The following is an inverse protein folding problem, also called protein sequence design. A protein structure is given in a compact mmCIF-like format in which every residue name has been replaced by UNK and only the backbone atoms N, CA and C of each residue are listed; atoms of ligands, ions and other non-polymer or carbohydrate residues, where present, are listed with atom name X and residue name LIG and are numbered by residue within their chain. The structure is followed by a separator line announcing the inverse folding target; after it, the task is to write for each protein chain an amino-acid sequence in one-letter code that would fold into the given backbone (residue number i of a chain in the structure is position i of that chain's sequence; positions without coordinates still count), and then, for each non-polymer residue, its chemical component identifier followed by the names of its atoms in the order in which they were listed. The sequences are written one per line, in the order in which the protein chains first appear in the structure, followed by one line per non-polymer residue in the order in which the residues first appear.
data_IF_258371239026
#
_entry.id   IF_258371239026
#
_cell.length_a   1.000
_cell.length_b   1.000
_cell.length_c   1.000
_cell.angle_alpha   90.00
_cell.angle_beta   90.00
_cell.angle_gamma   90.00
#
_symmetry.space_group_name_H-M   'P 1'
#
loop_
_entity.id
_entity.type
_entity.pdbx_description
1 polymer ?
#
# COMPACT_ATOMS: atom_id res chain seq x y z
N UNK A 1 -12.06 21.56 19.39
CA UNK A 1 -10.78 22.31 20.38
C UNK A 1 -9.98 21.59 20.85
N UNK A 2 -10.33 20.64 21.67
CA UNK A 2 -9.30 19.89 22.55
C UNK A 2 -8.17 19.04 21.92
N UNK A 3 -8.32 18.71 20.74
CA UNK A 3 -7.50 18.19 19.79
C UNK A 3 -6.49 19.00 19.07
N UNK A 4 -6.77 20.19 18.89
CA UNK A 4 -5.95 21.22 17.98
C UNK A 4 -4.45 21.28 18.61
N UNK A 5 -4.19 21.33 19.89
CA UNK A 5 -3.03 21.42 20.59
C UNK A 5 -2.18 20.19 20.83
N UNK A 6 -2.57 19.19 21.26
CA UNK A 6 -1.28 17.52 20.41
C UNK A 6 -2.00 17.52 18.78
N UNK A 7 -2.19 17.83 17.90
CA UNK A 7 -2.34 18.16 16.55
C UNK A 7 -0.89 19.17 16.43
N UNK A 8 -1.39 20.50 16.75
CA UNK A 8 -0.21 21.28 16.65
C UNK A 8 1.37 20.62 16.89
N UNK A 9 1.27 20.04 17.96
CA UNK A 9 2.58 19.57 18.69
C UNK A 9 3.22 18.12 18.18
N UNK A 10 2.01 17.23 17.66
CA UNK A 10 2.58 16.62 16.64
C UNK A 10 3.26 16.67 15.47
N UNK A 11 2.49 18.00 14.51
CA UNK A 11 2.79 18.50 13.25
C UNK A 11 4.77 19.19 13.62
N UNK A 12 4.47 20.10 14.96
CA UNK A 12 6.04 20.74 14.74
C UNK A 12 7.09 19.68 15.10
N UNK A 13 6.58 18.44 16.18
CA UNK A 13 7.91 17.09 15.74
C UNK A 13 8.00 16.41 14.52
N UNK A 14 6.86 15.92 13.95
CA UNK A 14 7.19 15.72 12.50
C UNK A 14 7.71 16.80 11.79
N UNK A 15 7.69 18.00 11.52
CA UNK A 15 8.48 18.60 10.70
C UNK A 15 9.85 19.09 11.01
N UNK A 16 10.09 19.01 12.63
CA UNK A 16 11.41 19.11 13.19
C UNK A 16 11.78 18.22 12.82
N UNK A 17 11.69 16.95 12.91
CA UNK A 17 12.44 15.10 12.69
C UNK A 17 12.53 15.68 10.91
N UNK A 18 12.07 15.58 10.47
CA UNK A 18 12.76 15.96 8.73
C UNK A 18 13.20 17.21 8.49
N UNK A 19 13.37 17.87 9.27
CA UNK A 19 14.25 19.04 9.12
C UNK A 19 15.71 18.26 9.48
N UNK A 20 15.79 17.80 10.56
CA UNK A 20 16.56 17.32 11.39
C UNK A 20 17.55 16.38 10.39
N UNK A 21 16.71 15.82 9.59
CA UNK A 21 16.98 14.60 8.46
C UNK A 21 17.96 15.38 7.05
N UNK A 22 17.10 16.26 6.89
CA UNK A 22 17.63 17.47 5.72
C UNK A 22 19.14 17.86 6.23
N UNK A 23 18.72 18.27 7.03
CA UNK A 23 19.98 19.04 7.97
C UNK A 23 21.49 18.26 8.33
N UNK A 24 21.17 16.82 8.24
CA UNK A 24 22.34 15.65 8.20
C UNK A 24 22.47 15.70 9.93
N UNK A 25 21.90 16.13 10.75
CA UNK A 25 21.95 16.03 12.26
C UNK A 25 21.74 14.31 11.87
N UNK A 26 20.39 13.97 11.37
CA UNK A 26 19.87 12.89 11.90
C UNK A 26 20.62 11.88 10.55
N UNK A 27 21.29 10.70 10.39
CA UNK A 27 21.72 10.41 9.57
C UNK A 27 20.84 9.34 8.69
N UNK A 28 20.76 9.62 7.46
CA UNK A 28 20.02 8.58 6.45
C UNK A 28 21.20 7.92 5.92
N UNK A 29 21.07 6.94 5.43
CA UNK A 29 21.47 5.51 4.87
C UNK A 29 20.82 5.60 3.52
N UNK A 30 22.18 5.46 2.59
CA UNK A 30 22.04 4.72 0.90
C UNK A 30 22.13 3.25 0.45
N UNK A 31 20.91 2.43 -0.27
CA UNK A 31 21.58 1.50 -0.30
C UNK A 31 22.26 1.39 -1.97
N UNK A 32 22.72 0.54 -2.09
CA UNK A 32 23.58 0.54 -3.45
C UNK A 32 22.83 0.68 -4.83
N UNK A 33 21.45 0.20 -4.85
CA UNK A 33 20.70 0.21 -5.83
C UNK A 33 19.86 1.45 -5.70
N UNK A 34 19.09 2.11 -6.31
CA UNK A 34 18.22 2.96 -6.14
C UNK A 34 17.14 2.25 -5.43
N UNK A 35 16.10 3.57 -5.18
CA UNK A 35 15.02 3.68 -4.30
C UNK A 35 13.43 3.99 -4.43
N UNK A 36 12.51 3.39 -4.86
CA UNK A 36 11.42 4.08 -4.87
C UNK A 36 10.40 3.89 -3.65
N UNK A 37 10.31 5.39 -3.21
CA UNK A 37 9.35 4.58 -2.10
C UNK A 37 7.20 5.53 -2.51
N UNK A 38 7.19 4.78 -2.34
CA UNK A 38 5.22 4.82 -2.49
C UNK A 38 4.89 4.84 -1.08
N UNK A 39 4.02 6.14 -0.87
CA UNK A 39 3.42 6.14 0.24
C UNK A 39 2.47 7.63 0.41
N UNK A 40 1.95 7.87 1.62
CA UNK A 40 1.24 9.07 1.48
C UNK A 40 1.05 9.89 2.79
N UNK A 41 0.40 11.13 3.03
CA UNK A 41 0.88 11.98 4.25
C UNK A 41 -0.33 11.98 4.63
N UNK A 42 -1.22 11.12 4.75
CA UNK A 42 -2.86 10.90 5.29
C UNK A 42 -2.82 9.61 6.10
N UNK A 43 -3.20 9.15 7.57
CA UNK A 43 -3.76 8.24 7.55
C UNK A 43 -5.15 7.26 6.48
N UNK A 44 -4.68 6.20 6.88
CA UNK A 44 -5.96 4.96 6.11
C UNK A 44 -5.46 4.83 4.74
N UNK A 45 -6.38 3.72 4.33
CA UNK A 45 -5.92 3.01 2.54
C UNK A 45 -6.01 3.79 1.51
N UNK A 46 -5.29 4.75 1.49
CA UNK A 46 -5.24 5.37 0.13
C UNK A 46 -4.95 4.45 -1.62
N UNK A 47 -4.58 3.31 -1.15
CA UNK A 47 -4.35 2.56 -2.59
C UNK A 47 -2.72 2.13 -2.62
N UNK A 48 -1.88 2.26 -1.77
CA UNK A 48 -0.65 2.61 -1.97
C UNK A 48 -0.02 1.03 -2.05
N UNK A 49 -0.47 -0.15 -1.64
CA UNK A 49 -0.16 -1.33 -1.95
C UNK A 49 -0.52 -1.81 -2.82
N UNK A 50 -2.11 -1.55 -3.54
CA UNK A 50 -1.69 -1.40 -5.07
C UNK A 50 -0.98 -0.94 -6.21
N UNK A 51 -1.03 0.28 -5.94
CA UNK A 51 0.36 0.74 -6.64
C UNK A 51 1.69 0.51 -6.75
N UNK A 52 2.42 -0.24 -5.05
CA UNK A 52 3.35 -0.70 -5.32
C UNK A 52 3.70 -1.90 -6.04
N UNK A 53 2.40 -2.82 -5.78
CA UNK A 53 2.31 -4.17 -7.23
C UNK A 53 2.18 -3.36 -8.53
N UNK A 54 1.21 -2.85 -9.00
CA UNK A 54 1.91 -2.20 -10.38
C UNK A 54 3.10 -1.53 -10.85
N UNK A 55 3.93 -0.59 -9.90
CA UNK A 55 4.73 -0.36 -9.95
C UNK A 55 5.68 -1.21 -10.24
N UNK A 56 5.97 -2.47 -9.29
CA UNK A 56 6.47 -3.16 -9.35
C UNK A 56 6.76 -4.45 -10.63
N UNK A 57 5.24 -4.68 -10.78
CA UNK A 57 5.01 -5.05 -12.82
C UNK A 57 5.71 -4.32 -13.28
N UNK A 58 5.45 -3.11 -13.42
CA UNK A 58 5.95 -2.45 -14.95
C UNK A 58 7.58 -2.17 -14.78
N UNK A 59 8.04 -2.16 -13.91
CA UNK A 59 9.67 -2.08 -13.63
C UNK A 59 10.18 -3.10 -14.18
N UNK A 60 9.46 -4.57 -13.60
CA UNK A 60 9.66 -6.08 -14.35
C UNK A 60 10.04 -6.31 -15.77
N UNK A 61 9.20 -5.38 -16.27
CA UNK A 61 8.60 -5.43 -18.00
C UNK A 61 9.49 -4.45 -18.32
N UNK A 62 10.44 -3.67 -17.55
CA UNK A 62 11.40 -2.23 -18.25
C UNK A 62 13.15 -3.16 -18.06
N UNK A 63 12.72 -4.36 -17.71
CA UNK A 63 13.99 -5.34 -17.21
C UNK A 63 14.93 -4.90 -15.80
N UNK A 64 13.90 -4.00 -15.18
CA UNK A 64 14.30 -4.14 -13.79
C UNK A 64 13.74 -5.23 -12.67
N UNK A 65 14.74 -5.31 -11.94
CA UNK A 65 14.69 -6.69 -10.74
C UNK A 65 14.48 -5.75 -9.57
N UNK A 66 13.15 -5.90 -9.66
CA UNK A 66 12.78 -5.22 -7.80
C UNK A 66 12.31 -5.99 -7.06
N UNK A 67 13.26 -5.73 -5.62
CA UNK A 67 12.73 -6.22 -4.03
C UNK A 67 11.89 -5.38 -3.62
N UNK A 68 11.06 -5.64 -2.81
CA UNK A 68 9.87 -4.79 -2.19
C UNK A 68 10.25 -4.94 -0.33
N UNK A 69 10.28 -3.64 -0.01
CA UNK A 69 10.40 -3.65 1.55
C UNK A 69 9.01 -3.07 2.11
N UNK A 70 8.80 -3.26 3.45
CA UNK A 70 7.49 -2.91 3.90
C UNK A 70 7.48 -3.05 5.38
N UNK A 71 7.11 -2.42 6.42
CA UNK A 71 6.42 -2.17 7.70
C UNK A 71 6.40 -3.45 8.11
N UNK A 72 5.89 -4.06 8.09
CA UNK A 72 4.78 -5.28 9.07
C UNK A 72 4.07 -4.18 9.77
N UNK A 73 3.37 -3.52 9.46
CA UNK A 73 2.56 -3.16 10.20
C UNK A 73 1.01 -3.75 11.08
N UNK A 74 0.75 -3.83 12.55
CA UNK A 74 -0.05 -4.93 12.75
C UNK A 74 0.36 -6.62 12.77
N UNK A 75 1.69 -6.99 12.17
CA UNK A 75 2.60 -7.85 12.82
C UNK A 75 2.85 -7.99 13.67
N UNK A 76 3.32 -9.27 14.66
CA UNK A 76 3.83 -9.36 15.90
C UNK A 76 5.42 -9.39 15.97
N UNK A 77 5.93 -9.16 14.89
CA UNK A 77 7.57 -8.55 14.72
C UNK A 77 8.45 -7.84 15.84
N UNK A 78 9.18 -8.81 16.51
CA UNK A 78 10.00 -7.64 17.58
C UNK A 78 10.53 -6.76 17.13
N UNK A 79 10.67 -5.50 17.68
CA UNK A 79 11.44 -3.87 17.18
C UNK A 79 12.65 -4.79 16.86
N UNK A 80 12.80 -3.93 15.31
CA UNK A 80 14.47 -4.17 14.57
C UNK A 80 14.42 -5.15 14.09
N UNK A 81 13.74 -6.50 14.72
CA UNK A 81 14.00 -7.60 13.57
C UNK A 81 13.51 -6.94 11.95
N UNK A 82 14.00 -8.31 10.82
CA UNK A 82 14.15 -7.78 9.69
C UNK A 82 13.44 -9.33 9.64
N UNK A 83 12.60 -9.59 8.42
CA UNK A 83 12.32 -11.25 8.26
C UNK A 83 11.91 -10.88 6.56
N UNK A 84 12.01 -12.33 5.90
CA UNK A 84 11.71 -12.54 4.60
C UNK A 84 10.39 -12.44 4.19
N UNK A 85 9.69 -12.34 3.63
CA UNK A 85 8.03 -13.05 3.72
C UNK A 85 8.23 -13.94 3.18
N UNK A 86 7.32 -15.38 3.45
CA UNK A 86 7.18 -16.15 2.58
C UNK A 86 6.09 -16.16 2.00
N UNK A 87 5.18 -17.00 1.05
CA UNK A 87 4.03 -17.31 0.66
C UNK A 87 3.04 -17.50 1.67
N UNK A 88 3.93 -18.59 2.56
CA UNK A 88 2.62 -19.86 3.21
C UNK A 88 2.88 -18.87 4.84
N UNK A 89 3.72 -17.50 4.59
CA UNK A 89 3.52 -16.68 5.75
C UNK A 89 2.59 -16.75 6.79
N UNK A 90 2.27 -16.49 7.52
CA UNK A 90 1.17 -15.86 8.89
C UNK A 90 0.94 -14.18 8.78
N UNK A 91 -0.52 -13.77 8.21
CA UNK A 91 -0.75 -12.41 8.36
C UNK A 91 -0.37 -11.72 9.62
N UNK A 92 -0.90 -11.99 10.74
CA UNK A 92 -1.04 -12.11 12.24
C UNK A 92 0.77 -11.55 12.85
N UNK A 93 1.73 -12.83 11.77
CA UNK A 93 3.11 -12.44 12.84
C UNK A 93 3.61 -11.42 11.62
N UNK A 94 3.59 -11.32 10.31
CA UNK A 94 3.96 -10.60 9.31
C UNK A 94 3.39 -9.29 8.97
N UNK A 95 2.15 -9.60 9.29
CA UNK A 95 1.14 -8.61 8.78
C UNK A 95 0.26 -8.57 7.43
N UNK A 96 -0.43 -8.05 7.27
CA UNK A 96 -1.69 -8.71 5.83
C UNK A 96 -1.06 -8.15 4.74
N UNK A 97 -0.58 -6.61 4.42
CA UNK A 97 -0.06 -5.94 3.54
C UNK A 97 0.95 -6.67 2.58
N UNK A 98 2.19 -6.97 3.94
CA UNK A 98 3.95 -7.60 3.01
C UNK A 98 2.83 -8.85 2.79
N UNK A 99 2.23 -9.55 3.01
CA UNK A 99 1.95 -11.24 2.90
C UNK A 99 1.03 -11.12 1.21
N UNK A 100 0.22 -10.17 1.25
CA UNK A 100 -0.50 -9.53 0.38
C UNK A 100 0.87 -9.05 -1.05
N UNK A 101 1.75 -8.40 -0.32
CA UNK A 101 2.82 -7.79 -1.39
C UNK A 101 3.31 -9.13 -2.25
N UNK A 102 3.65 -9.90 -1.19
CA UNK A 102 4.75 -11.63 -1.40
C UNK A 102 3.58 -12.09 -2.45
N UNK A 103 2.39 -12.89 -2.13
CA UNK A 103 1.81 -13.43 -3.07
C UNK A 103 1.16 -12.69 -4.21
N UNK A 104 0.95 -11.66 -4.42
CA UNK A 104 0.75 -10.98 -5.93
C UNK A 104 1.94 -10.73 -6.70
N UNK A 105 2.72 -10.34 -6.14
CA UNK A 105 3.78 -10.34 -7.15
C UNK A 105 5.25 -11.50 -7.41
N UNK A 106 4.88 -12.38 -6.66
CA UNK A 106 6.55 -13.05 -6.44
C UNK A 106 7.35 -13.12 -5.97
N UNK A 107 8.06 -11.79 -6.10
CA UNK A 107 9.22 -10.97 -5.78
C UNK A 107 9.67 -11.10 -4.09
N UNK A 108 11.17 -10.93 -4.09
CA UNK A 108 11.46 -10.84 -2.92
C UNK A 108 10.96 -9.89 -1.85
N UNK A 109 9.97 -9.69 -0.97
CA UNK A 109 9.35 -9.22 -0.14
C UNK A 109 10.18 -9.43 1.70
N UNK A 110 11.00 -8.17 1.83
CA UNK A 110 11.33 -7.84 3.45
C UNK A 110 10.45 -7.38 4.09
N UNK A 111 10.27 -7.24 5.51
CA UNK A 111 9.80 -6.77 6.41
C UNK A 111 10.46 -6.16 7.30
N UNK A 112 10.47 -5.13 7.68
CA UNK A 112 10.97 -4.65 9.27
C UNK A 112 10.89 -3.19 9.65
N UNK A 113 10.56 -3.05 10.50
CA UNK A 113 10.87 -1.49 11.49
C UNK A 113 11.84 -0.51 10.85
N UNK A 114 12.62 -0.95 10.44
CA UNK A 114 14.05 0.06 9.97
C UNK A 114 14.53 -0.74 8.49
N UNK A 115 13.76 -0.12 7.84
CA UNK A 115 13.93 -0.35 6.02
C UNK A 115 14.98 -0.56 5.44
N UNK A 116 16.34 0.16 6.28
CA UNK A 116 17.68 0.21 5.49
C UNK A 116 18.11 -1.29 5.72
N UNK A 117 17.97 -2.01 7.22
CA UNK A 117 17.96 -3.16 7.48
C UNK A 117 17.55 -4.06 6.19
N UNK A 118 16.16 -3.68 6.21
CA UNK A 118 15.49 -4.62 5.49
C UNK A 118 15.51 -4.50 3.97
N UNK A 119 16.38 -3.34 3.46
CA UNK A 119 16.69 -3.26 2.39
C UNK A 119 17.96 -4.07 1.87
N UNK A 120 18.87 -3.85 2.94
CA UNK A 120 19.88 -4.69 3.10
C UNK A 120 20.15 -6.39 3.20
N UNK A 121 18.86 -6.36 4.12
CA UNK A 121 19.05 -7.96 4.31
C UNK A 121 17.99 -8.71 2.74
N UNK A 122 17.70 -7.82 1.85
CA UNK A 122 17.09 -8.38 0.78
C UNK A 122 17.94 -8.38 -0.05
N UNK A 123 19.07 -7.59 -0.69
CA UNK A 123 20.29 -7.32 -1.49
C UNK A 123 20.90 -8.19 -0.86
N UNK A 124 21.39 -8.71 0.35
CA UNK A 124 22.24 -10.00 0.62
C UNK A 124 21.33 -11.07 0.27
N UNK A 125 20.15 -11.50 -0.08
CA UNK A 125 19.94 -13.12 0.18
C UNK A 125 19.25 -12.78 -1.33
N UNK A 126 19.33 -11.69 -2.09
CA UNK A 126 18.84 -11.45 -3.32
C UNK A 126 19.94 -10.61 -4.37
N UNK A 127 20.95 -11.14 -4.60
CA UNK A 127 22.10 -10.00 -5.11
C UNK A 127 21.69 -9.34 -6.72
N UNK A 128 20.88 -10.44 -7.18
CA UNK A 128 20.26 -10.08 -8.61
C UNK A 128 19.32 -8.67 -8.50
N UNK A 129 18.68 -8.52 -7.45
CA UNK A 129 18.17 -7.04 -7.54
C UNK A 129 18.78 -5.74 -7.42
N UNK A 130 18.07 -4.77 -8.29
CA UNK A 130 18.75 -3.84 -8.75
C UNK A 130 17.84 -2.39 -8.60
N UNK A 131 16.93 -2.99 -8.18
CA UNK A 131 15.52 -1.83 -7.38
C UNK A 131 15.09 -1.92 -6.18
N UNK A 132 15.13 -1.34 -5.32
CA UNK A 132 13.91 -1.46 -3.80
C UNK A 132 12.64 -0.36 -4.35
N UNK A 133 11.41 -1.10 -4.03
CA UNK A 133 10.57 -0.44 -3.53
C UNK A 133 10.26 -0.44 -2.30
N UNK A 134 9.44 0.61 -1.84
CA UNK A 134 9.08 0.76 -0.21
C UNK A 134 8.14 0.90 -0.41
N UNK A 135 7.25 0.45 0.20
CA UNK A 135 5.63 0.29 0.57
C UNK A 135 5.55 1.28 1.96
N UNK A 136 4.62 1.94 1.77
CA UNK A 136 4.64 2.83 3.20
C UNK A 136 5.50 3.17 3.39
N UNK A 137 6.53 4.16 2.86
CA UNK A 137 7.82 4.49 3.18
C UNK A 137 7.73 5.71 3.46
N UNK A 138 7.06 7.05 2.76
CA UNK A 138 7.66 7.89 3.13
C UNK A 138 8.10 9.01 4.52
N UNK A 139 7.74 8.53 5.54
CA UNK A 139 7.87 9.23 6.90
C UNK A 139 9.16 8.06 7.20
N UNK A 140 9.73 7.19 6.55
CA UNK A 140 10.94 6.34 7.18
C UNK A 140 11.94 7.33 6.31
N UNK A 141 12.61 8.68 6.86
CA UNK A 141 13.67 9.43 6.27
C UNK A 141 15.04 8.71 6.88
N UNK A 142 15.49 8.19 7.65
CA UNK A 142 16.49 7.13 7.34
C UNK A 142 16.76 6.38 6.33
N UNK A 143 15.87 5.72 5.29
CA UNK A 143 16.38 5.16 4.29
C UNK A 143 16.27 6.56 2.77
N UNK A 144 17.48 7.02 2.58
CA UNK A 144 17.71 7.47 0.90
C UNK A 144 16.66 7.04 0.12
N UNK A 145 16.42 7.84 -0.76
CA UNK A 145 15.43 7.69 -1.56
C UNK A 145 16.14 8.55 -2.78
N UNK A 146 15.37 7.62 -4.36
CA UNK A 146 15.60 8.31 -5.26
C UNK A 146 14.29 8.51 -6.17
N UNK A 147 13.29 8.54 -5.66
CA UNK A 147 12.01 8.32 -6.59
C UNK A 147 11.06 8.40 -5.20
N UNK A 148 10.07 9.16 -5.03
CA UNK A 148 9.34 9.45 -4.02
C UNK A 148 7.98 9.78 -4.53
N UNK A 149 6.85 8.67 -4.67
CA UNK A 149 5.66 8.82 -5.03
C UNK A 149 4.60 9.16 -3.92
N UNK A 150 3.84 10.20 -3.72
CA UNK A 150 2.60 10.19 -3.11
C UNK A 150 1.20 9.83 -3.47
N UNK A 151 0.52 8.87 -2.81
CA UNK A 151 -0.23 8.43 -3.39
C UNK A 151 -1.80 9.34 -2.39
N UNK A 152 -2.60 9.93 -3.16
CA UNK A 152 -4.17 10.31 -2.28
C UNK A 152 -5.61 9.84 -2.95
N UNK A 153 -6.32 9.78 -2.25
CA UNK A 153 -7.61 8.76 -2.29
C UNK A 153 -8.12 9.90 -2.93
N UNK A 154 -9.76 10.17 -2.79
CA UNK A 154 -11.27 10.64 -2.90
C UNK A 154 -10.95 11.39 -1.69
N UNK A 155 -10.84 11.22 -0.39
CA UNK A 155 -10.95 12.03 0.76
C UNK A 155 -9.64 13.45 0.54
N UNK A 156 -8.80 13.37 -0.51
CA UNK A 156 -7.95 13.96 -0.46
C UNK A 156 -7.06 14.84 0.66
N UNK A 157 -7.11 15.76 1.36
CA UNK A 157 -6.34 15.74 2.46
C UNK A 157 -7.54 15.92 3.37
N UNK A 158 -8.94 15.74 3.16
CA UNK A 158 -9.94 15.66 4.46
C UNK A 158 -10.00 16.98 5.37
N UNK A 159 -9.90 17.26 6.17
CA UNK A 159 -10.47 18.50 7.33
C UNK A 159 -8.66 19.13 6.80
N UNK A 160 -7.98 18.59 6.49
CA UNK A 160 -6.35 19.09 6.65
C UNK A 160 -5.35 19.10 8.14
N UNK A 161 -6.35 19.03 9.17
CA UNK A 161 -5.59 18.78 10.15
C UNK A 161 -4.58 17.73 10.40
N UNK A 162 -3.97 17.90 11.36
CA UNK A 162 -2.25 16.77 11.65
C UNK A 162 -3.07 15.79 12.50
N UNK A 163 -2.66 15.03 12.42
CA UNK A 163 -3.17 13.76 13.82
C UNK A 163 -3.03 14.46 15.18
N UNK A 164 -3.67 14.03 16.40
CA UNK A 164 -4.90 13.72 16.27
C UNK A 164 -6.31 14.16 16.02
N UNK A 165 -5.55 15.68 15.18
CA UNK A 165 -7.20 16.45 14.93
C UNK A 165 -7.44 16.28 13.72
N UNK A 166 -7.13 15.99 13.11
CA UNK A 166 -7.54 15.10 11.44
C UNK A 166 -6.41 13.95 10.47
N UNK A 167 -6.10 13.42 9.40
CA UNK A 167 -5.78 12.72 9.40
C UNK A 167 -4.33 12.46 8.93
N UNK A 168 -3.62 14.06 8.77
CA UNK A 168 -2.36 14.38 8.53
C UNK A 168 -1.37 13.53 9.37
N UNK A 169 -0.50 12.74 8.91
CA UNK A 169 0.99 12.37 9.17
C UNK A 169 2.11 13.44 9.01
N UNK A 170 1.99 14.21 8.07
CA UNK A 170 2.97 15.34 8.01
C UNK A 170 2.04 16.60 6.94
N UNK A 171 2.76 17.95 6.45
CA UNK A 171 1.70 18.39 6.41
C UNK A 171 1.54 18.42 4.63
N UNK A 172 0.44 19.79 4.16
CA UNK A 172 -0.08 19.28 2.92
C UNK A 172 1.17 19.58 2.08
N UNK A 173 2.13 21.20 2.62
CA UNK A 173 3.34 21.20 1.93
C UNK A 173 4.42 20.21 1.46
N UNK A 174 4.03 19.21 2.10
CA UNK A 174 5.10 18.25 2.09
C UNK A 174 5.07 17.53 0.77
N UNK A 175 3.97 17.42 -0.14
CA UNK A 175 3.31 16.84 -1.34
C UNK A 175 4.09 18.07 -2.31
N UNK A 176 4.54 19.13 -2.25
CA UNK A 176 5.51 20.21 -2.85
C UNK A 176 7.43 19.13 -3.22
N UNK A 177 7.49 18.23 -2.24
CA UNK A 177 8.98 17.93 -2.73
C UNK A 177 8.40 16.35 -3.14
N UNK A 178 7.79 15.91 -3.81
CA UNK A 178 7.54 14.53 -4.26
C UNK A 178 7.79 14.58 -5.82
N UNK A 179 8.17 13.13 -6.46
CA UNK A 179 8.41 13.11 -7.70
C UNK A 179 7.49 12.90 -8.36
N UNK A 180 6.23 12.56 -8.07
CA UNK A 180 5.01 11.87 -8.14
C UNK A 180 4.03 12.25 -7.75
N UNK A 181 2.69 12.36 -8.24
CA UNK A 181 1.47 12.40 -7.28
C UNK A 181 0.54 11.32 -7.72
N UNK A 182 0.18 10.64 -6.95
CA UNK A 182 -1.12 9.36 -7.56
C UNK A 182 -2.21 9.69 -7.11
N UNK A 183 -3.15 10.03 -7.89
CA UNK A 183 -4.69 10.20 -7.34
C UNK A 183 -5.43 9.15 -7.86
N UNK A 184 -6.13 8.37 -6.63
CA UNK A 184 -7.13 7.46 -6.09
C UNK A 184 -8.49 7.75 -6.37
N UNK A 185 -8.81 8.06 -7.81
CA UNK A 185 -10.33 8.94 -7.97
C UNK A 185 -11.24 9.96 -7.71
N UNK A 186 -9.56 10.96 -7.72
CA UNK A 186 -9.67 12.22 -7.72
C UNK A 186 -9.17 13.31 -8.79
N UNK A 187 -9.79 14.11 -9.69
CA UNK A 187 -9.58 14.22 -11.08
C UNK A 187 -9.00 16.03 -10.08
N UNK A 188 -8.78 16.63 -9.36
CA UNK A 188 -8.84 18.11 -8.84
C UNK A 188 -7.88 18.21 -8.02
N UNK A 189 -6.17 17.72 -8.09
CA UNK A 189 -5.59 18.14 -7.03
C UNK A 189 -4.81 19.33 -7.61
N UNK A 190 -4.72 20.48 -7.69
CA UNK A 190 -4.04 21.73 -8.24
C UNK A 190 -3.10 22.25 -6.91
N UNK A 191 -3.02 21.28 -6.39
CA UNK A 191 -2.14 21.18 -4.64
C UNK A 191 -0.46 21.02 -5.10
N UNK A 192 0.13 20.26 -5.76
CA UNK A 192 1.22 19.62 -6.42
C UNK A 192 1.91 20.25 -7.39
N UNK A 193 3.33 20.54 -7.20
CA UNK A 193 3.90 20.99 -8.37
C UNK A 193 4.41 20.04 -9.27
N UNK A 194 4.27 18.71 -8.95
CA UNK A 194 4.92 17.32 -9.58
C UNK A 194 3.99 16.80 -10.66
N UNK A 195 4.19 16.07 -11.30
CA UNK A 195 3.16 15.50 -12.09
C UNK A 195 2.26 14.34 -11.48
N UNK A 196 1.11 14.61 -11.73
CA UNK A 196 -0.33 13.80 -11.41
C UNK A 196 -0.51 12.74 -12.43
N UNK A 197 -0.63 11.82 -11.67
CA UNK A 197 -0.95 10.63 -12.37
C UNK A 197 -2.33 10.14 -11.75
N UNK A 198 -3.64 9.48 -12.75
CA UNK A 198 -5.02 9.24 -11.92
C UNK A 198 -4.91 7.79 -12.00
N UNK A 199 -4.90 6.57 -10.70
CA UNK A 199 -5.03 5.76 -10.53
C UNK A 199 -6.69 5.26 -10.38
N UNK A 200 -6.92 3.94 -11.14
CA UNK A 200 -8.15 3.81 -10.58
C UNK A 200 -7.91 2.13 -10.50
N UNK A 201 -8.46 1.57 -9.45
CA UNK A 201 -8.73 0.10 -9.04
C UNK A 201 -9.45 -0.44 -9.74
N UNK A 202 -9.68 -1.75 -10.34
CA UNK A 202 -10.30 -2.48 -11.00
C UNK A 202 -10.12 -3.88 -10.77
N UNK A 203 -10.99 -4.55 -10.53
CA UNK A 203 -11.32 -5.64 -10.76
C UNK A 203 -12.83 -6.93 -10.95
N UNK A 204 -13.19 -8.02 -11.33
CA UNK A 204 -14.69 -8.35 -12.31
C UNK A 204 -14.39 -9.68 -11.97
N UNK A 205 -12.99 -10.66 -11.52
CA UNK A 205 -12.89 -11.93 -11.72
C UNK A 205 -12.86 -12.22 -10.20
N UNK A 206 -13.67 -12.70 -9.37
CA UNK A 206 -13.33 -13.20 -7.84
C UNK A 206 -12.38 -14.73 -8.32
N UNK A 207 -11.37 -15.28 -6.99
CA UNK A 207 -11.18 -16.56 -7.27
C UNK A 207 -11.62 -17.10 -5.62
N UNK A 208 -11.68 -18.23 -5.66
CA UNK A 208 -12.46 -19.30 -4.41
C UNK A 208 -10.88 -19.24 -3.11
N UNK A 209 -10.78 -18.49 -2.05
CA UNK A 209 -9.99 -18.73 -0.96
C UNK A 209 -9.14 -19.70 -0.81
N UNK A 210 -9.88 -21.17 -1.05
CA UNK A 210 -9.76 -22.18 -0.93
C UNK A 210 -9.32 -23.05 -1.67
N UNK A 211 -9.36 -22.35 -3.06
CA UNK A 211 -8.52 -23.01 -4.43
C UNK A 211 -8.66 -21.26 -5.11
N UNK A 212 -7.28 -20.82 -5.20
CA UNK A 212 -6.96 -19.76 -6.09
C UNK A 212 -7.29 -20.17 -7.46
N UNK A 213 -7.07 -21.42 -7.88
CA UNK A 213 -7.22 -21.56 -9.58
C UNK A 213 -8.66 -22.09 -9.60
N UNK A 214 -9.63 -21.81 -9.15
CA UNK A 214 -10.77 -21.75 -9.16
C UNK A 214 -11.48 -20.36 -8.87
N UNK A 215 -12.02 -19.98 -10.33
CA UNK A 215 -12.32 -18.28 -10.81
C UNK A 215 -14.37 -18.07 -11.16
N UNK A 216 -14.91 -17.10 -10.78
CA UNK A 216 -15.87 -16.67 -11.40
C UNK A 216 -15.92 -15.39 -11.42
N UNK A 217 -17.07 -14.72 -12.16
CA UNK A 217 -17.71 -13.66 -12.31
C UNK A 217 -18.65 -13.14 -11.28
N UNK A 218 -19.08 -12.01 -10.97
CA UNK A 218 -20.19 -11.35 -10.73
C UNK A 218 -21.66 -12.13 -10.95
N UNK A 219 -21.75 -12.86 -11.88
CA UNK A 219 -22.91 -13.36 -12.53
C UNK A 219 -23.39 -14.59 -11.72
N UNK A 220 -21.96 -15.39 -11.48
CA UNK A 220 -22.26 -16.99 -11.13
C UNK A 220 -22.67 -17.04 -9.57
N UNK A 221 -22.45 -15.82 -9.21
CA UNK A 221 -22.44 -15.45 -7.82
C UNK A 221 -24.22 -14.83 -7.28
N UNK A 222 -24.72 -14.46 -8.19
CA UNK A 222 -26.39 -13.35 -8.03
C UNK A 222 -27.32 -14.23 -7.41
N UNK A 223 -27.61 -15.40 -7.83
CA UNK A 223 -28.32 -16.83 -6.67
C UNK A 223 -28.12 -16.81 -5.30
N UNK A 224 -26.86 -16.95 -5.21
CA UNK A 224 -26.66 -17.18 -3.89
C UNK A 224 -27.29 -15.93 -2.74
N UNK A 225 -27.15 -16.33 -1.50
CA UNK A 225 -27.15 -15.42 -0.25
C UNK A 225 -25.42 -14.40 0.26
N UNK A 226 -25.18 -13.71 -0.14
CA UNK A 226 -24.06 -13.27 0.03
C UNK A 226 -23.78 -11.92 0.94
N UNK A 227 -22.45 -12.33 1.56
CA UNK A 227 -22.21 -11.12 2.65
C UNK A 227 -20.65 -10.65 2.06
N UNK A 228 -21.06 -9.96 2.07
CA UNK A 228 -19.57 -8.58 2.44
C UNK A 228 -18.66 -8.06 2.87
N UNK A 229 -17.76 -8.67 3.55
CA UNK A 229 -16.76 -8.28 4.85
C UNK A 229 -15.68 -7.56 4.38
N UNK A 230 -15.01 -6.61 4.69
CA UNK A 230 -14.09 -5.78 4.91
C UNK A 230 -13.94 -5.00 6.28
N UNK A 231 -12.56 -5.43 6.64
CA UNK A 231 -12.05 -5.11 7.48
C UNK A 231 -10.72 -4.00 6.77
N UNK A 232 -10.97 -2.82 6.26
CA UNK A 232 -10.13 -1.95 5.59
C UNK A 232 -10.59 -0.75 6.18
N UNK A 233 -9.65 0.38 5.66
CA UNK A 233 -9.90 1.93 6.45
C UNK A 233 -11.22 2.66 5.36
N UNK A 234 -11.58 2.29 4.41
CA UNK A 234 -12.47 2.54 3.84
C UNK A 234 -13.40 1.45 2.98
N UNK A 235 -14.14 0.53 3.84
CA UNK A 235 -15.05 -0.85 3.56
C UNK A 235 -16.02 -0.39 2.73
N UNK A 236 -17.00 1.03 2.56
CA UNK A 236 -17.33 1.61 1.47
C UNK A 236 -16.91 1.10 -0.22
N UNK A 237 -15.84 1.51 -0.24
CA UNK A 237 -14.97 1.18 -1.40
C UNK A 237 -15.40 -0.06 -1.96
N UNK A 238 -14.90 -0.50 -1.24
CA UNK A 238 -15.33 -2.06 -1.95
C UNK A 238 -16.55 -2.88 -1.91
N UNK A 239 -17.56 -2.24 -1.29
CA UNK A 239 -19.05 -2.33 -1.24
C UNK A 239 -19.75 -1.44 -2.70
N UNK A 240 -19.28 -0.35 -2.85
CA UNK A 240 -19.57 -0.19 -4.19
C UNK A 240 -18.89 -0.29 -5.39
N UNK A 241 -17.75 -0.88 -5.04
CA UNK A 241 -17.45 -2.02 -5.96
C UNK A 241 -18.35 -2.86 -6.63
N UNK A 242 -18.74 -3.92 -5.55
CA UNK A 242 -19.49 -5.11 -5.70
C UNK A 242 -20.46 -4.59 -5.92
N UNK A 243 -21.36 -3.37 -5.84
CA UNK A 243 -22.47 -3.20 -6.21
C UNK A 243 -22.16 -2.49 -7.75
N UNK A 244 -21.24 -1.73 -7.97
CA UNK A 244 -21.05 -1.42 -9.70
C UNK A 244 -20.89 -3.08 -10.44
N UNK A 245 -20.67 -4.81 -9.37
CA UNK A 245 -20.53 -5.74 -10.76
C UNK A 245 -21.67 -6.15 -10.83
N UNK A 246 -23.12 -5.71 -10.10
CA UNK A 246 -24.34 -6.20 -10.20
C UNK A 246 -25.04 -6.84 -8.88
N UNK A 247 -23.79 -7.04 -7.88
CA UNK A 247 -24.27 -7.99 -6.73
C UNK A 247 -25.27 -7.39 -5.79
N UNK A 248 -25.59 -8.52 -4.88
CA UNK A 248 -26.81 -7.96 -3.80
C UNK A 248 -25.88 -8.78 -2.36
N UNK A 249 -26.06 -8.18 -1.35
CA UNK A 249 -25.19 -8.67 -0.71
C UNK A 249 -25.56 -7.81 1.08
N UNK A 250 -25.47 -8.43 2.04
CA UNK A 250 -25.39 -7.65 3.37
C UNK A 250 -24.13 -7.44 3.59
N UNK A 251 -23.70 -6.26 3.83
CA UNK A 251 -22.49 -5.16 4.17
C UNK A 251 -22.02 -5.71 5.40
N UNK A 252 -20.59 -6.09 6.19
CA UNK A 252 -20.10 -6.60 7.45
C UNK A 252 -18.93 -5.80 7.21
N UNK A 253 -19.09 -4.40 8.10
CA UNK A 253 -17.35 -3.93 8.14
C UNK A 253 -17.05 -3.83 9.31
N UNK A 254 -15.52 -4.09 9.23
CA UNK A 254 -14.67 -3.98 10.32
C UNK A 254 -14.14 -2.85 10.37
N UNK A 255 -13.45 -2.80 11.60
CA UNK A 255 -12.17 -2.15 12.20
C UNK A 255 -11.15 -2.34 11.02
N UNK A 256 -9.99 -1.08 10.32
CA UNK A 256 -9.21 -1.44 9.62
C UNK A 256 -7.79 -2.30 10.72
N UNK A 257 -7.22 -3.32 9.65
CA UNK A 257 -6.86 -4.63 10.16
C UNK A 257 -7.07 -4.95 11.05
N UNK A 258 -8.34 -5.54 11.64
CA UNK A 258 -9.21 -5.96 12.19
C UNK A 258 -8.72 -7.59 12.12
N UNK A 259 -8.57 -8.20 13.55
CA UNK A 259 -7.72 -9.79 13.50
C UNK A 259 -9.27 -10.25 13.33
N UNK A 260 -9.63 -11.42 12.42
CA UNK A 260 -10.79 -12.22 12.81
C UNK A 260 -10.88 -13.20 13.31
N UNK A 261 -11.49 -13.71 13.50
CA UNK A 261 -11.76 -14.82 14.29
C UNK A 261 -12.63 -16.29 14.06
N UNK A 262 -13.02 -17.01 14.47
CA UNK A 262 -14.40 -17.56 13.87
C UNK A 262 -15.28 -17.61 13.87
N UNK A 263 -15.99 -16.65 15.09
CA UNK A 263 -16.71 -16.42 15.53
C UNK A 263 -17.61 -15.01 15.01
N UNK A 264 -16.54 -14.09 14.47
CA UNK A 264 -16.98 -12.96 13.82
C UNK A 264 -17.77 -13.72 12.47
N UNK A 265 -16.80 -14.53 11.72
CA UNK A 265 -17.49 -15.45 10.44
C UNK A 265 -18.40 -15.72 10.37
N UNK A 266 -18.92 -16.53 11.78
CA UNK A 266 -19.87 -17.65 12.22
C UNK A 266 -20.75 -16.88 12.30
N UNK A 267 -21.09 -15.71 12.81
CA UNK A 267 -22.01 -14.84 13.29
C UNK A 267 -23.23 -14.18 12.03
N UNK A 268 -22.17 -14.36 10.91
CA UNK A 268 -22.94 -13.42 9.35
C UNK A 268 -23.25 -14.66 9.07
N UNK A 269 -24.82 -14.25 8.80
CA UNK A 269 -26.03 -15.15 7.78
C UNK A 269 -25.71 -15.06 6.45
N UNK A 270 -25.04 -15.72 5.67
CA UNK A 270 -24.74 -15.94 4.46
C UNK A 270 -24.54 -17.38 3.95
N UNK A 271 -24.46 -18.04 2.31
CA UNK A 271 -23.87 -18.97 1.97
C UNK A 271 -22.87 -18.64 1.32
N UNK A 272 -22.52 -17.66 0.90
CA UNK A 272 -21.18 -16.82 0.63
C UNK A 272 -20.75 -15.83 1.23
N UNK A 273 -19.33 -15.81 1.25
CA UNK A 273 -18.52 -14.75 1.73
C UNK A 273 -17.56 -13.92 0.86
N UNK A 274 -18.12 -12.71 0.76
CA UNK A 274 -17.14 -11.92 -0.37
C UNK A 274 -16.06 -10.84 0.40
N UNK A 275 -14.69 -10.81 0.18
CA UNK A 275 -13.78 -10.52 0.53
C UNK A 275 -12.86 -9.72 -0.16
N UNK A 276 -12.10 -8.36 0.73
CA UNK A 276 -11.09 -7.93 -0.09
C UNK A 276 -9.84 -8.86 0.17
N UNK A 277 -8.99 -8.99 -1.21
CA UNK A 277 -7.39 -10.08 -0.78
C UNK A 277 -6.96 -9.68 0.66
N UNK A 278 -6.76 -8.17 1.07
CA UNK A 278 -6.43 -7.42 2.39
C UNK A 278 -6.81 -8.43 3.44
N UNK A 279 -8.27 -8.94 3.55
CA UNK A 279 -9.10 -9.42 4.38
C UNK A 279 -8.66 -10.99 4.39
N UNK A 280 -8.98 -11.79 3.31
CA UNK A 280 -8.90 -13.17 3.02
C UNK A 280 -7.37 -13.27 3.28
N UNK A 281 -6.85 -13.23 3.33
CA UNK A 281 -4.89 -13.15 3.89
C UNK A 281 -4.98 -13.88 5.68
N UNK A 282 -6.31 -13.08 6.13
CA UNK A 282 -6.40 -13.52 7.56
C UNK A 282 -7.40 -14.61 7.96
N UNK A 283 -8.36 -15.18 7.27
CA UNK A 283 -9.11 -15.26 7.19
C UNK A 283 -8.73 -17.21 6.04
N UNK A 284 -7.99 -17.52 6.18
CA UNK A 284 -7.92 -18.63 5.38
C UNK A 284 -8.47 -19.95 6.43
N UNK A 285 -8.46 -20.33 7.44
CA UNK A 285 -8.92 -21.19 7.96
C UNK A 285 -10.01 -20.57 9.07
N UNK A 286 -10.31 -19.67 9.04
CA UNK A 286 -11.64 -19.51 9.86
C UNK A 286 -12.87 -19.93 9.64
N UNK A 287 -13.50 -20.92 8.07
CA UNK A 287 -14.37 -20.42 8.06
C UNK A 287 -14.66 -22.07 7.14
N UNK A 288 -15.54 -22.92 7.27
CA UNK A 288 -15.31 -23.55 6.11
C UNK A 288 -16.65 -23.03 4.92
N UNK A 289 -17.40 -21.86 4.92
CA UNK A 289 -17.90 -21.53 3.97
C UNK A 289 -17.50 -20.65 3.09
N UNK A 290 -17.73 -21.03 1.90
CA UNK A 290 -17.17 -20.56 0.58
C UNK A 290 -16.59 -18.89 0.59
N UNK A 291 -15.34 -18.79 0.74
CA UNK A 291 -15.01 -17.28 0.77
C UNK A 291 -14.26 -17.07 -0.83
N UNK A 292 -15.32 -16.35 -1.59
CA UNK A 292 -14.67 -15.51 -2.53
C UNK A 292 -13.95 -14.29 -2.74
N UNK A 293 -12.78 -14.29 -3.50
CA UNK A 293 -12.20 -12.94 -3.13
C UNK A 293 -12.14 -12.07 -4.37
N UNK A 294 -12.34 -10.89 -4.00
CA UNK A 294 -12.38 -9.69 -5.38
C UNK A 294 -10.61 -9.61 -5.39
N UNK A 295 -9.73 -10.09 -6.09
CA UNK A 295 -8.48 -8.87 -6.73
C UNK A 295 -9.15 -7.74 -7.35
N UNK A 296 -7.91 -6.41 -6.59
CA UNK A 296 -8.05 -4.92 -7.36
C UNK A 296 -6.55 -4.85 -8.02
N UNK A 297 -6.69 -4.46 -9.14
CA UNK A 297 -5.66 -4.30 -10.05
C UNK A 297 -5.43 -2.91 -10.01
N UNK A 298 -4.31 -2.09 -9.99
CA UNK A 298 -3.87 -0.73 -10.34
C UNK A 298 -3.85 -0.24 -12.09
N UNK A 299 -5.08 0.49 -12.18
CA UNK A 299 -4.62 1.59 -13.75
C UNK A 299 -4.24 2.31 -13.61
N UNK A 300 -3.05 2.66 -14.03
CA UNK A 300 -2.29 4.07 -13.77
C UNK A 300 -2.32 4.78 -14.98
N UNK A 301 -2.77 6.24 -15.10
CA UNK A 301 -2.67 7.03 -16.81
C UNK A 301 -1.80 8.07 -16.27
N UNK A 302 -1.65 9.17 -17.50
CA UNK A 302 -1.19 10.56 -16.47
C UNK A 302 -2.54 11.23 -16.87
N UNK A 303 -2.47 12.56 -16.17
CA UNK A 303 -3.82 13.32 -15.85
C UNK A 303 -3.90 14.65 -17.15
N UNK A 304 -2.74 14.87 -17.11
CA UNK A 304 -2.49 15.05 -18.84
C UNK A 304 -1.51 14.47 -19.76
N UNK A 305 -1.80 14.61 -21.04
CA UNK A 305 -1.51 13.60 -22.04
C UNK A 305 0.67 14.06 -21.52
N UNK A 306 1.43 12.89 -21.80
CA UNK A 306 2.98 12.98 -21.21
C UNK A 306 3.17 11.56 -21.14
N UNK A 307 4.24 11.84 -20.25
CA UNK A 307 4.78 10.30 -20.12
C UNK A 307 4.14 9.32 -19.21
N UNK A 308 4.05 8.22 -19.34
CA UNK A 308 3.64 7.40 -18.54
C UNK A 308 4.08 7.42 -16.44
N UNK A 309 4.11 6.92 -15.37
CA UNK A 309 4.31 7.08 -14.06
C UNK A 309 5.71 5.98 -13.96
N UNK A 310 5.61 4.87 -15.20
CA UNK A 310 6.62 4.00 -15.16
C UNK A 310 7.84 4.48 -15.82
N UNK A 311 7.65 5.08 -17.12
CA UNK A 311 8.72 5.81 -17.94
C UNK A 311 9.39 7.10 -16.87
N UNK A 312 7.75 7.55 -16.41
CA UNK A 312 8.87 8.64 -15.09
C UNK A 312 9.62 8.77 -14.08
N UNK A 313 9.03 7.69 -13.56
CA UNK A 313 9.66 7.00 -12.15
C UNK A 313 11.47 6.61 -13.00
N UNK A 314 11.35 5.75 -14.14
CA UNK A 314 12.81 5.09 -14.34
C UNK A 314 13.76 6.36 -14.95
N UNK A 315 13.07 7.14 -15.33
CA UNK A 315 13.66 8.59 -15.76
C UNK A 315 14.38 9.38 -14.67
N UNK A 316 13.45 9.33 -13.37
CA UNK A 316 14.24 10.16 -12.35
C UNK A 316 15.09 9.54 -11.77
N UNK A 317 15.36 8.11 -11.65
CA UNK A 317 16.07 6.82 -11.75
C UNK A 317 17.70 7.38 -12.05
N UNK A 318 17.34 7.07 -13.52
CA UNK A 318 18.35 7.26 -14.49
C UNK A 318 19.19 8.94 -13.91
N UNK A 319 18.22 10.05 -14.07
CA UNK A 319 19.02 11.52 -13.84
C UNK A 319 19.28 11.67 -12.24
N UNK A 320 19.17 10.45 -10.99
CA UNK A 320 19.37 10.64 -9.61
C UNK A 320 20.98 9.68 -9.74
N UNK A 321 21.11 8.94 -10.76
CA UNK A 321 22.10 7.72 -11.12
C UNK A 321 23.05 8.17 -11.68
N UNK A 322 22.90 9.31 -12.71
CA UNK A 322 24.00 9.57 -13.37
C UNK A 322 25.12 10.44 -12.12
N UNK A 323 24.83 11.42 -11.47
CA UNK A 323 25.25 12.25 -10.59
C UNK A 323 26.11 11.62 -9.52
N UNK A 324 25.76 10.25 -9.30
CA UNK A 324 26.47 9.13 -8.11
C UNK A 324 28.00 8.97 -8.42
N UNK A 325 28.70 8.88 -7.42
CA UNK A 325 30.15 8.37 -7.29
C UNK A 325 30.30 7.29 -7.57
N UNK A 326 30.95 5.99 -8.14
CA UNK A 326 30.65 5.02 -8.12
C UNK A 326 31.17 4.21 -6.89
N UNK A 327 30.84 3.02 -6.53
CA UNK A 327 30.36 2.52 -5.38
C UNK A 327 31.14 1.92 -4.88
#
# INVERSE_FOLDING_TARGET
MLLLLPGCLFLLLAVLRRTLYRLGIFRSERLPVPVVVVGNITVGGSGKTPLALWLAQQMLERHWRPGIVSRGYAGGLPAGSVREVSTDGNALEIGDEPLLLKRRSGLPVFVGSNRVAAGRALLHAYPACNLIISDDGMQHYRLQRDVEIAVLDERGLMNGWPLPAGPLREPASRLGGVDALVSNGVSHLAICPAPIFLMKLTGDVFYLLSDPRQTCTAAALNHLRLAAVAGMGMPQRFFRHLEALGLRFSEHAFPDHHRYDAADLAAIQADVLLMTEKDAVKCEDLTERPVWVLPVTAQVAPAVAGIDLAAHVEHRIRERMHGRPPA
#
